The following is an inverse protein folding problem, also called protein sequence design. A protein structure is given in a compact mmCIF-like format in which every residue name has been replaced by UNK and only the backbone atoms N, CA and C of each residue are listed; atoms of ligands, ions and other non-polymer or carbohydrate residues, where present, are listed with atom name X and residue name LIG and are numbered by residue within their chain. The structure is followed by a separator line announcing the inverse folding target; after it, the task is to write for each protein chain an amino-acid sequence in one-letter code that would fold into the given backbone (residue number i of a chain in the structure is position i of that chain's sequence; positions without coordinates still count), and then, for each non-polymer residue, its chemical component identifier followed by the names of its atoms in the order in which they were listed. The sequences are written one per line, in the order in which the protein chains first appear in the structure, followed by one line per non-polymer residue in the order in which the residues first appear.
data_IF_785444563500
#
_entry.id   IF_785444563500
#
_cell.length_a   1.000
_cell.length_b   1.000
_cell.length_c   1.000
_cell.angle_alpha   90.00
_cell.angle_beta   90.00
_cell.angle_gamma   90.00
#
_symmetry.space_group_name_H-M   'P 1'
#
loop_
_entity.id
_entity.type
_entity.pdbx_description
1 polymer ?
#
# COMPACT_ATOMS: atom_id res chain seq x y z
N UNK A 1 -16.97 -9.81 -2.56
CA UNK A 1 -15.91 -8.86 -2.13
C UNK A 1 -14.79 -9.15 -1.64
N UNK A 2 -13.37 -9.72 -1.85
CA UNK A 2 -12.11 -9.45 -0.75
C UNK A 2 -11.52 -8.32 -0.87
N UNK A 3 -11.81 -7.26 0.19
CA UNK A 3 -11.01 -6.07 0.08
C UNK A 3 -9.64 -5.98 0.85
N UNK A 4 -8.59 -5.59 0.18
CA UNK A 4 -7.10 -5.41 0.27
C UNK A 4 -6.84 -4.24 0.98
N UNK A 5 -5.84 -4.08 1.84
CA UNK A 5 -5.35 -2.66 2.24
C UNK A 5 -4.96 -1.75 1.62
N UNK A 6 -5.27 -0.52 1.43
CA UNK A 6 -4.40 0.79 0.25
C UNK A 6 -3.58 1.92 1.73
N UNK A 7 -2.40 1.84 1.50
CA UNK A 7 -1.77 3.03 2.52
C UNK A 7 -1.17 4.29 1.36
N UNK A 8 -1.00 5.47 1.99
CA UNK A 8 -0.27 6.45 1.28
C UNK A 8 -1.51 7.31 1.10
N UNK A 9 -2.40 7.46 0.74
CA UNK A 9 -3.18 8.77 0.70
C UNK A 9 -3.02 8.77 -1.12
N UNK A 10 -3.68 9.72 -1.89
CA UNK A 10 -3.19 10.26 -2.97
C UNK A 10 -3.22 11.64 -3.35
N UNK A 11 -3.08 12.12 -4.54
CA UNK A 11 -2.66 13.52 -4.70
C UNK A 11 -4.47 14.14 -4.54
N UNK A 12 -5.18 13.68 -4.47
CA UNK A 12 -6.70 14.15 -4.09
C UNK A 12 -6.97 14.24 -2.97
N UNK A 13 -5.72 13.95 -1.41
CA UNK A 13 -6.14 14.21 -0.78
C UNK A 13 -5.75 15.58 0.38
N UNK A 14 -6.77 16.52 1.18
CA UNK A 14 -6.47 17.38 1.64
C UNK A 14 -7.43 17.25 2.82
N UNK A 15 -6.44 18.52 3.99
CA UNK A 15 -7.14 18.53 5.53
C UNK A 15 -8.47 18.44 5.65
N UNK A 16 -9.50 19.09 4.67
CA UNK A 16 -10.43 19.13 4.48
C UNK A 16 -11.68 18.22 4.30
N UNK A 17 -11.33 16.65 3.57
CA UNK A 17 -12.05 15.68 3.36
C UNK A 17 -11.30 14.56 3.43
N UNK A 18 -9.82 14.61 3.38
CA UNK A 18 -9.35 13.02 3.37
C UNK A 18 -7.54 13.42 3.81
N UNK A 19 -7.11 13.26 5.12
CA UNK A 19 -6.36 12.95 5.70
C UNK A 19 -5.33 11.62 5.64
N UNK A 20 -5.60 10.86 4.63
CA UNK A 20 -5.34 9.35 4.58
C UNK A 20 -3.92 9.88 4.12
N UNK A 21 -3.08 10.78 3.55
CA UNK A 21 -1.69 10.70 3.23
C UNK A 21 -0.89 10.48 4.36
N UNK A 22 -1.45 11.03 5.91
CA UNK A 22 -0.81 10.66 6.88
C UNK A 22 -0.30 8.77 7.26
N UNK A 23 0.93 8.90 7.82
CA UNK A 23 1.43 7.20 8.19
C UNK A 23 0.60 6.89 8.35
N UNK A 24 -0.07 6.69 9.51
CA UNK A 24 -0.95 5.98 10.48
C UNK A 24 -2.16 5.68 9.56
N UNK A 25 -2.58 6.12 8.32
CA UNK A 25 -4.05 6.14 7.68
C UNK A 25 -4.34 4.91 6.76
N UNK A 26 -5.23 4.01 7.08
CA UNK A 26 -5.81 2.62 6.46
C UNK A 26 -6.68 2.93 5.69
N UNK A 27 -6.80 2.32 4.27
CA UNK A 27 -8.36 2.32 3.84
C UNK A 27 -8.54 0.76 2.85
N UNK A 28 -9.67 0.79 2.44
CA UNK A 28 -10.09 -0.86 1.93
C UNK A 28 -10.68 -0.52 0.60
N UNK A 29 -9.97 -1.87 -0.66
CA UNK A 29 -10.03 -1.22 -1.64
C UNK A 29 -10.57 -3.00 -2.34
N UNK A 30 -11.52 -2.61 -2.91
CA UNK A 30 -12.25 -4.08 -3.65
C UNK A 30 -10.36 -4.61 -4.71
N UNK A 31 -10.72 -5.44 -4.83
CA UNK A 31 -9.01 -6.79 -5.74
C UNK A 31 -9.43 -6.41 -7.10
N UNK A 32 -10.89 -6.13 -7.81
CA UNK A 32 -11.19 -6.16 -8.89
C UNK A 32 -11.40 -4.68 -9.63
N UNK A 33 -11.46 -3.73 -8.68
CA UNK A 33 -11.10 -2.59 -9.12
C UNK A 33 -10.20 -1.86 -8.92
N UNK A 34 -9.97 -0.80 -10.05
CA UNK A 34 -9.03 0.43 -10.25
C UNK A 34 -9.72 1.55 -9.82
N UNK A 35 -8.21 2.63 -9.58
CA UNK A 35 -8.52 4.09 -10.03
C UNK A 35 -7.62 4.80 -9.97
N UNK A 36 -7.60 6.00 -10.88
CA UNK A 36 -5.82 6.89 -11.47
C UNK A 36 -5.33 6.97 -10.24
N UNK A 37 -5.96 7.05 -9.34
CA UNK A 37 -5.30 7.95 -7.79
C UNK A 37 -4.80 6.48 -6.90
N UNK A 38 -4.62 5.29 -7.45
CA UNK A 38 -4.63 4.19 -6.53
C UNK A 38 -3.38 3.49 -7.24
N UNK A 39 -2.06 2.76 -6.63
CA UNK A 39 -0.84 1.76 -6.92
C UNK A 39 -0.68 0.94 -5.91
N UNK A 40 0.39 0.12 -6.81
CA UNK A 40 0.93 -0.39 -6.01
C UNK A 40 2.53 -0.54 -5.71
N UNK A 41 3.40 -0.89 -4.58
CA UNK A 41 4.96 -0.85 -4.86
C UNK A 41 5.45 -2.29 -4.53
N UNK A 42 6.14 -2.84 -4.72
CA UNK A 42 6.28 -4.15 -4.82
C UNK A 42 7.97 -4.64 -3.70
N UNK A 43 8.04 -5.50 -3.11
CA UNK A 43 9.03 -5.77 -2.31
C UNK A 43 9.47 -7.04 -2.68
N UNK A 44 10.93 -7.04 -2.53
CA UNK A 44 11.56 -8.58 -2.32
C UNK A 44 11.75 -8.95 -1.42
N UNK A 45 12.00 -10.11 -0.98
CA UNK A 45 12.17 -11.19 0.59
C UNK A 45 13.30 -11.49 -0.01
N UNK A 46 14.36 -11.39 1.07
CA UNK A 46 15.56 -11.44 1.43
C UNK A 46 15.86 -12.94 1.24
N UNK A 47 15.78 -14.32 0.37
CA UNK A 47 15.97 -14.96 0.76
C UNK A 47 17.80 -15.53 1.90
N UNK A 48 17.67 -16.38 2.86
CA UNK A 48 18.64 -16.58 3.93
C UNK A 48 19.44 -17.13 2.78
N UNK A 49 20.65 -16.25 2.43
CA UNK A 49 21.73 -17.22 1.92
C UNK A 49 22.10 -18.30 2.71
N UNK A 50 21.80 -19.81 2.83
CA UNK A 50 22.35 -21.00 2.89
C UNK A 50 23.88 -21.04 2.93
N UNK A 51 24.49 -20.38 3.02
CA UNK A 51 25.75 -20.89 2.95
C UNK A 51 27.09 -19.72 3.68
N UNK A 52 26.57 -18.86 4.74
CA UNK A 52 27.58 -18.96 5.94
C UNK A 52 28.31 -19.91 6.54
N UNK A 53 29.14 -20.65 5.89
CA UNK A 53 30.13 -21.27 6.42
C UNK A 53 31.20 -20.53 7.24
N UNK A 54 31.57 -20.35 8.15
CA UNK A 54 32.96 -20.26 8.69
C UNK A 54 33.87 -21.30 8.02
#
# INVERSE_FOLDING_TARGET
MSLKVLRGGSFLCSDQYCVRYLVGSRSKGATDSGASNIGIRCVLRRHKATGQRS
#
